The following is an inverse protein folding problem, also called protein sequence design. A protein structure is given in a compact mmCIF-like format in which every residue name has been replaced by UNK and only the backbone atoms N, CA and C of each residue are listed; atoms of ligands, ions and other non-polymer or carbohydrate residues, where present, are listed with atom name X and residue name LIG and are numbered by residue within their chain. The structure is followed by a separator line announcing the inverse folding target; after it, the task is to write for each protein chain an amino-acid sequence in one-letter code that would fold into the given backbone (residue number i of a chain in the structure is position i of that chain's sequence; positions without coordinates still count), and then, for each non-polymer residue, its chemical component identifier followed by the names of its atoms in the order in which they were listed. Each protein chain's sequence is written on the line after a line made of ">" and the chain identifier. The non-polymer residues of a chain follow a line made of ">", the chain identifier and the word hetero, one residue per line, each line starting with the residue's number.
data_IF_728274529140
#
_entry.id   IF_728274529140
#
_cell.length_a   1.000
_cell.length_b   1.000
_cell.length_c   1.000
_cell.angle_alpha   90.00
_cell.angle_beta   90.00
_cell.angle_gamma   90.00
#
_symmetry.space_group_name_H-M   'P 1'
#
loop_
_entity.id
_entity.type
_entity.pdbx_description
1 polymer ?
#
# COMPACT_ATOMS: atom_id res chain seq x y z
N UNK A 1 1.16 8.06 10.57
CA UNK A 1 1.02 6.61 10.45
C UNK A 1 1.74 7.00 8.86
N UNK A 2 2.04 5.39 8.19
CA UNK A 2 3.19 5.74 7.54
C UNK A 2 2.65 6.11 5.92
N UNK A 3 1.08 6.09 6.07
CA UNK A 3 0.54 6.43 4.95
C UNK A 3 -0.04 7.87 4.72
N UNK A 4 0.13 8.30 5.94
CA UNK A 4 -0.41 9.64 5.86
C UNK A 4 0.38 10.55 4.78
N UNK A 5 1.89 10.30 5.20
CA UNK A 5 3.28 10.79 4.24
C UNK A 5 2.64 10.71 2.85
N UNK A 6 2.40 9.39 2.40
CA UNK A 6 2.73 8.94 1.49
C UNK A 6 1.05 10.03 0.34
N UNK A 7 -0.05 10.02 0.92
CA UNK A 7 -1.22 10.08 0.73
C UNK A 7 -0.92 11.74 0.71
N UNK A 8 -0.90 12.41 1.71
CA UNK A 8 -0.23 13.87 1.65
C UNK A 8 0.56 14.26 0.45
N UNK A 9 1.42 13.40 -0.08
CA UNK A 9 2.43 13.56 -1.29
C UNK A 9 1.75 13.63 -2.70
N UNK A 10 0.59 12.62 -2.40
CA UNK A 10 -0.66 12.10 -3.73
C UNK A 10 -1.18 13.13 -4.32
N UNK A 11 -1.54 13.60 -2.77
CA UNK A 11 -2.54 15.24 -2.51
C UNK A 11 -1.59 16.99 -3.28
N UNK A 12 -0.60 16.50 -2.55
CA UNK A 12 0.11 18.28 -3.72
C UNK A 12 0.76 17.54 -4.70
N UNK A 13 0.76 16.51 -5.46
CA UNK A 13 0.86 16.33 -6.90
C UNK A 13 -0.48 16.60 -7.85
N UNK A 14 -1.64 15.66 -7.03
CA UNK A 14 -2.55 15.87 -8.06
C UNK A 14 -3.10 17.98 -7.68
N UNK A 15 -2.87 18.18 -6.56
CA UNK A 15 -3.41 19.55 -6.88
C UNK A 15 -2.31 20.72 -6.50
N UNK A 16 -1.48 21.09 -7.54
CA UNK A 16 -0.34 21.71 -7.53
C UNK A 16 -0.73 22.94 -7.19
N UNK A 17 -1.92 23.76 -7.60
CA UNK A 17 -1.89 25.30 -7.07
C UNK A 17 -2.19 25.65 -5.78
N UNK A 18 -2.66 24.36 -5.22
CA UNK A 18 -2.95 24.15 -3.61
C UNK A 18 -2.50 23.18 -2.81
N UNK A 19 -1.45 22.90 -2.89
CA UNK A 19 -0.57 21.57 -2.44
C UNK A 19 -0.59 21.24 -0.84
N UNK A 20 -0.44 22.83 -0.07
CA UNK A 20 -0.90 22.65 1.25
C UNK A 20 -2.66 22.34 1.74
N UNK A 21 -3.51 22.59 0.99
CA UNK A 21 -4.63 22.77 1.38
C UNK A 21 -5.12 21.55 1.02
N UNK A 22 -4.79 20.66 -0.11
CA UNK A 22 -4.79 19.16 -0.35
C UNK A 22 -4.07 18.28 0.32
N UNK A 23 -2.69 18.74 1.23
CA UNK A 23 -2.51 17.99 2.31
C UNK A 23 -3.17 17.96 3.32
N UNK A 24 -3.51 19.43 4.00
CA UNK A 24 -4.42 19.04 5.05
C UNK A 24 -6.08 18.71 5.05
N UNK A 25 -6.28 18.90 3.98
CA UNK A 25 -7.58 18.17 3.56
C UNK A 25 -7.72 16.29 4.01
N UNK A 26 -6.91 15.91 2.95
CA UNK A 26 -6.44 14.40 2.71
C UNK A 26 -6.51 13.82 4.31
N UNK A 27 -5.44 14.89 5.03
CA UNK A 27 -5.25 14.33 6.48
C UNK A 27 -6.49 14.51 7.51
N UNK A 28 -7.00 15.67 7.46
CA UNK A 28 -8.88 15.88 7.97
C UNK A 28 -9.76 14.55 7.74
N UNK A 29 -9.89 14.30 6.24
CA UNK A 29 -10.77 13.21 6.30
C UNK A 29 -9.80 11.89 7.01
N UNK A 30 -8.74 11.58 6.80
CA UNK A 30 -8.58 10.14 7.25
C UNK A 30 -8.45 10.42 8.78
N UNK A 31 -8.21 11.56 9.11
CA UNK A 31 -8.61 11.80 10.65
C UNK A 31 -10.12 11.80 11.32
N UNK A 32 -11.01 12.61 10.66
CA UNK A 32 -12.34 12.38 10.69
C UNK A 32 -12.97 10.78 10.96
N UNK A 33 -12.60 9.62 9.93
CA UNK A 33 -12.50 8.54 9.60
C UNK A 33 -12.00 7.77 10.92
N UNK A 34 -10.96 8.25 11.93
CA UNK A 34 -10.67 7.49 12.69
C UNK A 34 -10.77 8.00 13.94
N UNK A 35 -11.37 9.48 14.10
CA UNK A 35 -12.29 9.96 14.98
C UNK A 35 -13.70 9.34 15.05
N UNK A 36 -14.43 8.22 14.10
CA UNK A 36 -15.16 7.74 14.11
C UNK A 36 -15.44 6.01 14.55
N UNK A 37 -16.09 5.92 15.85
CA UNK A 37 -16.58 4.60 16.58
C UNK A 37 -16.33 3.25 15.51
N UNK A 38 -16.93 3.34 14.37
CA UNK A 38 -17.27 2.35 13.45
C UNK A 38 -16.53 1.73 12.66
N UNK A 39 -15.02 2.78 12.58
CA UNK A 39 -14.41 2.77 11.75
C UNK A 39 -13.34 2.31 12.10
N UNK A 40 -13.41 2.86 13.65
CA UNK A 40 -11.30 2.49 14.40
C UNK A 40 -10.31 3.61 13.96
N UNK A 41 -8.95 2.94 14.90
CA UNK A 41 -7.94 3.59 14.77
C UNK A 41 -6.76 3.06 13.53
N UNK A 42 -7.23 1.92 13.25
CA UNK A 42 -6.75 0.97 12.47
C UNK A 42 -7.43 0.40 10.72
N UNK A 43 -6.91 1.02 9.90
CA UNK A 43 -8.17 0.54 8.46
C UNK A 43 -7.19 -0.29 8.90
N UNK A 44 -7.71 -1.40 7.74
CA UNK A 44 -8.08 -2.56 6.84
C UNK A 44 -6.83 -2.27 5.49
N UNK A 45 -5.32 -3.19 5.26
CA UNK A 45 -4.70 -2.82 4.02
C UNK A 45 -5.33 -2.25 2.97
N UNK A 46 -6.22 -3.15 2.22
CA UNK A 46 -7.23 -3.19 1.29
C UNK A 46 -7.67 -1.63 1.21
N UNK A 47 -8.20 -1.15 2.27
CA UNK A 47 -8.73 -0.02 2.46
C UNK A 47 -7.56 1.41 1.64
N UNK A 48 -6.32 1.00 2.72
CA UNK A 48 -5.14 1.99 2.57
C UNK A 48 -4.47 1.73 1.16
N UNK A 49 -4.66 0.58 0.84
CA UNK A 49 -3.62 0.68 -0.72
C UNK A 49 -4.47 0.76 -2.11
N UNK A 50 -5.99 0.61 -1.56
CA UNK A 50 -6.92 0.73 -2.63
C UNK A 50 -7.50 2.54 -2.78
N UNK A 51 -7.42 3.41 -1.60
CA UNK A 51 -7.08 4.36 -1.73
C UNK A 51 -5.91 5.42 -2.46
N UNK A 52 -4.81 4.39 -1.97
CA UNK A 52 -3.70 4.88 -2.18
C UNK A 52 -3.24 5.21 -3.99
N UNK A 53 -3.72 3.31 -4.40
CA UNK A 53 -3.32 3.29 -5.77
C UNK A 53 -4.12 3.68 -6.50
N UNK A 54 -4.79 4.09 -6.16
CA UNK A 54 -6.75 5.36 -6.71
C UNK A 54 -6.00 6.52 -7.43
N UNK A 55 -5.59 7.10 -5.98
CA UNK A 55 -4.78 8.27 -6.36
C UNK A 55 -3.87 8.42 -6.95
N UNK A 56 -3.01 7.63 -7.00
CA UNK A 56 -1.58 6.90 -7.41
C UNK A 56 -1.93 6.88 -9.67
N UNK A 57 -2.67 6.14 -9.36
CA UNK A 57 -3.29 6.12 -10.87
C UNK A 57 -4.04 7.49 -11.31
N UNK A 58 -4.85 8.06 -10.63
CA UNK A 58 -5.61 9.20 -10.48
C UNK A 58 -4.33 10.23 -11.08
N UNK A 59 -3.36 10.84 -10.29
CA UNK A 59 -2.39 11.37 -10.61
C UNK A 59 -1.44 10.82 -11.69
N UNK A 60 -1.09 10.18 -11.96
CA UNK A 60 -0.59 9.54 -13.46
C UNK A 60 -1.46 9.98 -14.95
N UNK A 61 -2.65 10.04 -14.85
CA UNK A 61 -3.48 10.00 -16.02
C UNK A 61 -3.78 11.07 -15.78
N UNK A 62 -3.72 11.98 -14.72
CA UNK A 62 -4.07 13.50 -15.15
C UNK A 62 -2.75 14.41 -14.63
N UNK A 63 -1.52 13.34 -15.12
CA UNK A 63 -0.15 14.56 -14.91
C UNK A 63 0.09 15.56 -15.89
N UNK A 64 0.10 16.68 -15.24
CA UNK A 64 -0.19 18.25 -16.20
C UNK A 64 -1.34 18.56 -15.62
N UNK A 65 -2.18 18.19 -15.51
CA UNK A 65 -3.62 18.64 -15.27
C UNK A 65 -3.89 19.30 -13.68
N UNK A 66 -4.21 20.86 -13.36
CA UNK A 66 -4.22 21.52 -12.31
C UNK A 66 -5.26 21.08 -11.89
N UNK A 67 -5.76 19.84 -10.97
CA UNK A 67 -7.13 19.60 -10.68
C UNK A 67 -7.65 20.41 -9.75
N UNK A 68 -8.97 20.99 -9.05
CA UNK A 68 -9.30 21.63 -8.17
C UNK A 68 -9.48 21.29 -7.02
N UNK A 69 -9.27 21.89 -5.60
CA UNK A 69 -9.28 21.19 -4.83
C UNK A 69 -10.58 20.57 -4.39
N UNK A 70 -11.87 21.26 -4.67
CA UNK A 70 -13.23 21.04 -4.81
C UNK A 70 -13.39 19.53 -5.43
N UNK A 71 -12.42 19.46 -6.52
CA UNK A 71 -12.72 18.24 -7.26
C UNK A 71 -11.64 16.79 -7.02
N UNK A 72 -11.04 17.36 -6.12
CA UNK A 72 -9.82 16.20 -5.78
C UNK A 72 -10.83 15.78 -4.54
N UNK A 73 -11.00 16.81 -3.31
CA UNK A 73 -11.44 15.82 -1.91
C UNK A 73 -12.99 15.67 -2.25
N UNK A 74 -13.70 16.25 -3.28
CA UNK A 74 -14.71 15.39 -3.77
C UNK A 74 -14.41 13.66 -4.20
N UNK A 75 -13.30 13.51 -4.37
CA UNK A 75 -12.70 12.19 -4.95
C UNK A 75 -12.31 11.28 -4.23
N UNK A 76 -11.45 11.91 -2.80
CA UNK A 76 -11.00 11.80 -2.19
C UNK A 76 -12.30 10.84 -0.96
N UNK A 77 -13.20 11.59 -0.56
CA UNK A 77 -14.53 11.41 0.39
C UNK A 77 -14.99 9.90 -1.07
N UNK A 78 -15.16 10.06 -1.65
CA UNK A 78 -15.65 8.91 -3.06
C UNK A 78 -15.18 7.91 -2.79
N UNK A 79 -13.80 8.16 -2.83
CA UNK A 79 -12.55 6.51 -2.59
C UNK A 79 -12.54 6.37 -1.01
N UNK A 80 -12.77 7.05 -0.27
CA UNK A 80 -13.00 6.25 1.17
C UNK A 80 -14.03 5.71 1.55
N UNK A 81 -15.18 6.02 0.61
CA UNK A 81 -16.29 5.25 1.36
C UNK A 81 -16.63 4.11 0.18
N UNK A 82 -16.37 4.06 -1.20
CA UNK A 82 -16.23 3.14 -1.83
C UNK A 82 -14.99 1.47 -1.30
N UNK A 83 -13.42 1.88 -1.11
CA UNK A 83 -12.46 1.42 -0.22
C UNK A 83 -12.96 0.64 0.89
N UNK A 84 -14.11 1.54 2.26
CA UNK A 84 -14.16 1.37 3.21
C UNK A 84 -15.08 0.24 3.03
N UNK A 85 -16.18 0.27 1.89
CA UNK A 85 -16.83 -0.47 1.70
C UNK A 85 -16.68 -1.68 1.23
N UNK A 86 -15.25 -2.33 0.75
CA UNK A 86 -14.97 -3.36 -0.06
C UNK A 86 -14.23 -4.02 0.96
N UNK A 87 -12.87 -2.84 2.04
CA UNK A 87 -12.22 -3.77 3.29
C UNK A 87 -13.08 -4.09 3.94
N UNK A 88 -14.32 -3.96 4.21
CA UNK A 88 -15.11 -4.44 5.42
C UNK A 88 -15.79 -5.55 4.80
N UNK A 89 -16.56 -6.63 6.00
CA UNK A 89 -17.61 -7.55 5.00
C UNK A 89 -18.79 -6.94 6.42
N UNK A 90 -18.64 -5.72 6.96
CA UNK A 90 -20.05 -4.89 7.42
C UNK A 90 -20.50 -4.08 6.36
N UNK A 91 -22.18 -3.82 6.27
CA UNK A 91 -22.81 -3.69 6.01
C UNK A 91 -22.52 -1.56 5.97
N UNK A 92 -21.62 -1.85 5.19
CA UNK A 92 -21.24 -0.07 4.89
C UNK A 92 -22.39 0.74 4.18
N UNK A 93 -22.47 1.63 4.71
CA UNK A 93 -23.66 2.48 3.97
C UNK A 93 -23.08 4.24 3.28
N UNK A 94 -23.73 5.01 2.77
CA UNK A 94 -23.53 6.07 2.41
C UNK A 94 -24.06 7.05 3.33
N UNK A 95 -24.86 6.80 4.40
CA UNK A 95 -25.17 7.23 6.09
C UNK A 95 -24.41 7.59 6.79
N UNK A 96 -23.26 6.38 6.56
CA UNK A 96 -22.72 6.48 7.39
C UNK A 96 -21.29 7.60 7.34
N UNK A 97 -21.00 7.66 6.11
CA UNK A 97 -20.35 9.07 5.78
C UNK A 97 -20.89 10.39 6.25
N UNK A 98 -22.19 10.62 6.47
CA UNK A 98 -22.77 11.80 6.64
C UNK A 98 -22.02 13.03 7.76
N UNK A 99 -21.22 12.43 8.86
CA UNK A 99 -20.48 13.37 9.37
C UNK A 99 -19.48 13.85 8.69
N UNK A 100 -18.73 13.14 7.58
CA UNK A 100 -18.01 13.89 6.66
C UNK A 100 -18.72 15.37 6.46
N UNK A 101 -19.25 15.06 5.72
CA UNK A 101 -20.33 16.74 5.23
C UNK A 101 -21.04 17.40 6.53
N UNK A 102 -20.54 17.04 7.70
CA UNK A 102 -20.58 18.04 8.71
C UNK A 102 -19.69 18.59 9.30
N UNK A 103 -18.45 18.49 9.00
CA UNK A 103 -17.22 19.39 9.22
C UNK A 103 -16.84 20.64 8.11
N UNK A 104 -16.72 21.74 9.15
CA UNK A 104 -16.72 23.18 8.19
C UNK A 104 -15.82 23.33 7.61
N UNK A 105 -14.15 22.70 7.56
CA UNK A 105 -13.23 22.99 6.99
C UNK A 105 -13.52 22.01 5.60
N UNK A 106 -14.24 20.82 5.27
CA UNK A 106 -14.68 19.69 4.39
C UNK A 106 -15.55 20.85 3.46
N UNK A 107 -16.55 21.32 4.43
CA UNK A 107 -17.86 22.04 3.82
C UNK A 107 -17.13 23.38 3.08
N UNK A 108 -16.53 24.17 3.58
CA UNK A 108 -15.84 25.40 3.23
C UNK A 108 -14.93 25.64 2.07
N UNK A 109 -14.30 24.36 2.18
CA UNK A 109 -13.04 23.98 1.02
C UNK A 109 -13.45 23.49 -0.16
N UNK A 110 -14.76 22.35 -0.19
CA UNK A 110 -15.24 21.82 -1.17
C UNK A 110 -16.53 22.19 -1.86
N UNK A 111 -17.11 23.69 -1.34
CA UNK A 111 -18.23 24.29 -1.92
C UNK A 111 -19.29 23.65 -1.85
N UNK A 112 -19.37 22.73 -0.88
CA UNK A 112 -20.47 21.38 -0.55
C UNK A 112 -22.27 21.99 -0.26
N UNK A 113 -22.11 23.03 0.50
CA UNK A 113 -23.22 24.00 0.78
C UNK A 113 -24.21 23.96 -0.28
N UNK A 114 -23.30 24.37 -1.10
CA UNK A 114 -24.29 25.15 -2.49
C UNK A 114 -24.82 24.00 -3.36
N UNK A 115 -24.45 22.40 -3.31
CA UNK A 115 -24.89 21.29 -3.94
C UNK A 115 -26.00 20.63 -2.86
N UNK A 116 -25.35 20.68 -1.77
CA UNK A 116 -26.58 20.39 -0.63
C UNK A 116 -27.50 21.88 -0.62
N UNK A 117 -27.68 22.77 -0.83
CA UNK A 117 -28.89 23.79 -0.92
C UNK A 117 -29.39 23.68 -2.04
N UNK A 118 -28.80 22.74 -3.37
CA UNK A 118 -29.54 22.32 -4.48
C UNK A 118 -30.48 21.31 -4.42
N UNK A 119 -30.07 20.31 -3.77
CA UNK A 119 -30.69 19.09 -3.21
C UNK A 119 -31.49 19.46 -1.98
N UNK A 120 -31.60 20.05 -1.26
CA UNK A 120 -32.45 20.39 -0.45
C UNK A 120 -33.94 21.03 -1.24
N UNK A 121 -33.66 22.18 -2.24
CA UNK A 121 -34.46 22.94 -3.06
C UNK A 121 -35.28 21.82 -3.79
N UNK A 122 -34.84 20.62 -4.70
CA UNK A 122 -35.12 19.77 -5.13
C UNK A 122 -36.40 18.70 -4.53
N UNK A 123 -36.07 18.34 -3.34
CA UNK A 123 -36.78 18.20 -2.47
C UNK A 123 -38.01 18.56 -2.43
N UNK A 124 -37.82 20.16 -1.98
CA UNK A 124 -39.37 20.69 -1.83
C UNK A 124 -39.90 21.28 -2.78
N UNK A 125 -39.32 21.14 -3.71
CA UNK A 125 -39.95 21.49 -5.48
C UNK A 125 -40.67 19.91 -6.00
N UNK A 126 -40.50 18.73 -5.34
CA UNK A 126 -41.07 17.69 -5.74
C UNK A 126 -40.11 17.41 -6.94
N UNK A 127 -39.00 17.36 -7.45
CA UNK A 127 -37.44 17.11 -8.62
C UNK A 127 -37.38 16.29 -7.82
N UNK A 128 -36.86 16.04 -6.71
CA UNK A 128 -36.25 14.26 -5.84
C UNK A 128 -37.51 14.46 -4.90
N UNK A 129 -37.82 12.92 -4.65
CA UNK A 129 -38.85 12.02 -3.84
C UNK A 129 -37.87 11.40 -2.90
N UNK A 130 -38.92 10.97 -1.67
CA UNK A 130 -38.40 9.93 -0.73
C UNK A 130 -39.71 9.63 0.02
N UNK A 131 -39.89 8.62 -0.29
CA UNK A 131 -40.92 8.01 1.11
C UNK A 131 -41.06 8.48 2.62
N UNK A 132 -40.22 9.22 3.04
CA UNK A 132 -40.33 9.82 4.73
C UNK A 132 -40.13 11.01 4.24
N UNK A 133 -40.29 11.98 3.19
CA UNK A 133 -40.61 13.33 3.05
C UNK A 133 -41.51 13.88 1.90
N UNK A 134 -42.80 14.29 2.94
CA UNK A 134 -43.86 15.19 1.80
C UNK A 134 -43.12 16.38 1.61
N UNK A 135 -43.23 16.58 -0.05
CA UNK A 135 -42.99 17.45 -0.49
C UNK A 135 -43.63 18.76 0.07
N UNK A 136 -42.99 19.94 -0.01
CA UNK A 136 -43.94 21.11 0.48
C UNK A 136 -45.12 21.62 0.03
N UNK A 137 -45.14 21.39 -1.44
CA UNK A 137 -46.25 21.58 -2.55
C UNK A 137 -47.13 20.79 -2.21
N UNK A 138 -47.26 19.68 -1.62
CA UNK A 138 -48.14 18.33 -1.64
C UNK A 138 -48.63 18.59 0.10
N UNK A 139 -47.75 19.47 0.73
CA UNK A 139 -48.76 19.53 2.21
C UNK A 139 -49.69 20.51 2.36
N UNK A 140 -50.63 19.46 3.06
CA UNK A 140 -52.09 19.97 3.09
C UNK A 140 -52.68 20.58 4.52
N UNK A 141 -51.57 19.78 5.66
CA UNK A 141 -51.85 19.80 7.10
C UNK A 141 -50.29 20.01 7.64
N UNK A 142 -49.76 20.94 8.73
CA UNK A 142 -48.87 21.14 9.10
C UNK A 142 -48.53 20.04 10.33
N UNK A 143 -48.04 19.10 9.74
CA UNK A 143 -46.72 18.33 10.39
C UNK A 143 -45.37 19.19 10.67
N UNK A 144 -45.03 19.06 11.89
CA UNK A 144 -43.53 20.45 12.78
C UNK A 144 -42.95 20.82 10.98
N UNK A 145 -42.87 21.96 10.79
CA UNK A 145 -41.99 22.28 9.28
C UNK A 145 -40.04 21.71 9.87
N UNK A 146 -39.70 22.08 11.09
CA UNK A 146 -38.87 22.08 11.90
C UNK A 146 -38.02 20.64 11.27
N UNK A 147 -39.51 19.33 11.65
CA UNK A 147 -38.81 18.21 11.25
C UNK A 147 -38.59 17.79 10.13
N UNK A 148 -39.74 17.89 9.29
CA UNK A 148 -39.42 17.46 7.27
C UNK A 148 -38.36 18.67 7.37
N UNK A 149 -37.91 20.04 7.55
CA UNK A 149 -36.24 20.78 7.19
C UNK A 149 -35.46 19.75 7.13
N UNK A 150 -35.23 19.11 8.84
CA UNK A 150 -34.46 18.18 9.47
C UNK A 150 -33.87 17.21 8.67
N UNK A 151 -35.37 16.46 8.19
CA UNK A 151 -35.05 15.04 7.74
C UNK A 151 -34.41 15.43 6.02
N UNK A 152 -34.55 16.41 5.29
CA UNK A 152 -34.67 17.13 4.16
C UNK A 152 -33.21 17.40 4.10
N UNK A 153 -32.56 17.59 5.10
CA UNK A 153 -31.46 18.36 5.08
C UNK A 153 -30.43 17.10 5.19
N UNK A 154 -31.12 15.89 6.36
CA UNK A 154 -29.93 14.35 6.41
C UNK A 154 -29.86 13.79 5.18
N UNK A 155 -31.32 13.43 3.83
CA UNK A 155 -31.53 13.10 2.87
C UNK A 155 -30.57 13.78 1.77
N UNK A 156 -30.60 15.04 1.79
CA UNK A 156 -29.48 15.86 0.99
C UNK A 156 -28.05 15.13 0.84
N UNK A 157 -27.50 15.06 2.43
CA UNK A 157 -26.49 14.63 2.63
C UNK A 157 -26.09 13.52 2.26
N UNK A 158 -27.16 12.53 2.04
CA UNK A 158 -27.08 10.66 1.65
C UNK A 158 -26.97 10.80 0.40
N UNK A 159 -27.70 11.66 -0.47
CA UNK A 159 -27.91 12.07 -1.85
C UNK A 159 -26.72 12.18 -2.22
N UNK A 160 -26.05 13.45 -1.63
CA UNK A 160 -24.84 13.95 -2.14
C UNK A 160 -23.37 13.16 -2.43
N UNK A 161 -23.39 12.46 -1.26
CA UNK A 161 -22.56 11.18 -0.78
C UNK A 161 -22.39 9.85 -1.72
N UNK A 162 -23.94 9.91 -2.45
CA UNK A 162 -24.34 8.41 -3.21
C UNK A 162 -23.57 9.18 -4.58
N UNK A 163 -23.73 10.25 -5.08
CA UNK A 163 -23.43 10.89 -6.07
C UNK A 163 -21.69 11.38 -6.60
N UNK A 164 -21.43 11.45 -5.22
CA UNK A 164 -19.77 10.81 -5.47
C UNK A 164 -19.54 10.10 -5.57
N UNK A 165 -20.13 8.78 -4.67
CA UNK A 165 -19.55 7.19 -4.98
C UNK A 165 -20.02 7.00 -6.04
N UNK A 166 -21.02 7.57 -6.96
CA UNK A 166 -21.32 7.08 -8.23
C UNK A 166 -19.84 7.60 -9.38
N UNK A 167 -19.92 8.58 -9.16
CA UNK A 167 -19.18 9.68 -9.77
C UNK A 167 -17.45 8.79 -9.52
N UNK A 168 -16.97 8.48 -8.37
CA UNK A 168 -15.46 7.70 -8.01
C UNK A 168 -15.63 6.66 -8.40
N UNK A 169 -16.62 5.71 -8.63
CA UNK A 169 -16.76 4.54 -9.22
C UNK A 169 -16.98 4.35 -10.65
N UNK A 170 -17.25 5.46 -11.40
CA UNK A 170 -16.90 5.48 -12.51
C UNK A 170 -15.86 6.11 -12.97
N UNK A 171 -15.06 6.32 -12.24
CA UNK A 171 -13.26 7.08 -12.61
C UNK A 171 -12.48 5.45 -11.75
N UNK A 172 -12.87 5.06 -11.31
CA UNK A 172 -12.68 3.61 -11.25
C UNK A 172 -13.04 2.42 -12.38
N UNK A 173 -14.29 2.89 -13.37
CA UNK A 173 -14.39 1.93 -14.21
C UNK A 173 -15.49 1.02 -13.93
N UNK A 174 -15.78 1.36 -12.52
CA UNK A 174 -16.66 0.35 -11.54
C UNK A 174 -15.57 -0.60 -11.52
N UNK A 175 -14.18 -0.77 -11.23
CA UNK A 175 -13.48 -1.94 -10.75
C UNK A 175 -12.39 -1.72 -9.68
N UNK A 176 -12.89 -2.04 -8.83
CA UNK A 176 -11.71 -1.83 -7.13
C UNK A 176 -10.74 -2.99 -7.12
N UNK A 177 -10.68 -3.69 -8.04
CA UNK A 177 -9.48 -4.67 -7.78
C UNK A 177 -8.31 -4.15 -7.39
N UNK A 178 -7.81 -4.65 -6.34
CA UNK A 178 -6.44 -3.96 -5.57
C UNK A 178 -5.47 -5.20 -6.76
N UNK A 179 -4.57 -4.41 -7.64
CA UNK A 179 -3.66 -5.73 -7.90
C UNK A 179 -2.46 -5.16 -7.07
N UNK A 180 -1.95 -6.61 -6.77
CA UNK A 180 -0.32 -6.41 -6.20
C UNK A 180 0.61 -5.40 -7.33
N UNK A 181 0.84 -5.87 -7.90
CA UNK A 181 1.68 -5.07 -9.11
C UNK A 181 1.95 -3.94 -8.97
N UNK A 182 0.61 -3.25 -9.09
CA UNK A 182 0.11 -1.84 -8.69
C UNK A 182 0.61 -1.45 -7.31
N UNK A 183 0.38 -2.05 -6.55
CA UNK A 183 0.99 -1.54 -4.99
C UNK A 183 2.50 -1.16 -4.85
N UNK A 184 3.10 -2.92 -5.38
CA UNK A 184 4.10 -2.09 -5.45
C UNK A 184 5.02 -1.36 -6.60
N UNK A 185 4.60 -1.02 -7.91
CA UNK A 185 4.83 -0.40 -8.56
C UNK A 185 5.06 1.39 -8.22
N UNK A 186 3.48 1.58 -7.31
CA UNK A 186 3.11 2.81 -6.76
C UNK A 186 4.18 2.80 -5.45
N UNK A 187 4.25 1.98 -4.79
CA UNK A 187 5.06 2.15 -3.54
C UNK A 187 6.62 2.79 -3.71
N UNK A 188 7.14 1.94 -4.95
CA UNK A 188 8.42 2.05 -5.25
C UNK A 188 8.74 3.24 -5.98
N UNK A 189 7.85 3.77 -6.59
CA UNK A 189 7.32 5.22 -7.37
C UNK A 189 7.95 6.18 -6.24
N UNK A 190 6.25 5.98 -5.18
CA UNK A 190 6.18 6.92 -4.20
C UNK A 190 7.63 7.12 -3.10
N UNK A 191 8.12 6.14 -2.68
CA UNK A 191 9.51 5.72 -1.54
C UNK A 191 10.50 6.29 -1.99
N UNK A 192 10.32 6.14 -3.46
CA UNK A 192 11.21 7.04 -3.76
C UNK A 192 11.73 8.10 -4.05
N UNK A 193 10.47 9.22 -3.70
CA UNK A 193 10.10 10.69 -3.75
C UNK A 193 9.75 11.24 -2.69
N UNK A 194 9.97 10.45 -1.34
CA UNK A 194 9.76 10.85 -0.22
C UNK A 194 11.27 10.55 0.59
N UNK A 195 11.48 11.86 1.76
CA UNK A 195 12.74 11.77 2.39
C UNK A 195 12.52 10.65 3.44
N UNK A 196 11.73 10.30 4.28
CA UNK A 196 11.14 9.29 5.49
C UNK A 196 11.42 8.11 4.88
N UNK A 197 12.30 8.21 4.14
CA UNK A 197 11.84 6.20 3.41
C UNK A 197 12.27 5.20 4.67
N UNK A 198 13.15 5.14 5.17
CA UNK A 198 13.45 3.99 6.40
C UNK A 198 12.09 4.09 7.32
N UNK A 199 11.64 5.09 8.00
CA UNK A 199 10.78 5.06 8.44
C UNK A 199 9.40 4.56 8.06
N UNK A 200 9.29 5.05 6.85
CA UNK A 200 7.93 4.78 6.30
C UNK A 200 7.88 2.77 5.73
N UNK A 201 9.13 2.45 5.36
CA UNK A 201 9.40 1.07 5.14
C UNK A 201 9.24 0.41 6.25
N UNK A 202 10.01 0.89 7.61
CA UNK A 202 9.50 0.17 8.75
C UNK A 202 8.36 -0.18 9.81
N UNK A 203 7.32 0.64 9.33
CA UNK A 203 5.87 1.20 9.62
C UNK A 203 5.57 0.17 8.95
N UNK A 204 5.26 0.44 7.44
CA UNK A 204 4.53 -0.55 6.24
C UNK A 204 4.92 -1.92 7.26
N UNK A 205 6.36 -2.34 7.09
CA UNK A 205 6.55 -3.75 7.40
C UNK A 205 6.12 -4.10 9.14
N UNK A 206 6.23 -3.54 9.68
CA UNK A 206 5.31 -3.68 10.79
C UNK A 206 3.82 -3.76 10.79
N UNK A 207 3.19 -2.74 9.81
CA UNK A 207 1.87 -2.97 10.03
C UNK A 207 1.26 -3.79 9.34
N UNK A 208 2.23 -4.27 7.85
CA UNK A 208 1.95 -6.00 7.20
C UNK A 208 2.14 -7.12 8.11
N UNK A 209 2.73 -7.03 9.20
CA UNK A 209 3.34 -8.52 9.68
C UNK A 209 2.24 -9.33 10.55
N UNK A 210 1.07 -8.36 11.05
CA UNK A 210 -0.05 -9.31 11.23
C UNK A 210 -0.97 -10.31 10.51
N UNK A 211 -0.53 -10.12 8.67
CA UNK A 211 -1.20 -10.52 8.16
C UNK A 211 -0.12 -11.95 6.95
N UNK A 212 1.13 -12.32 7.85
CA UNK A 212 1.94 -13.15 7.28
C UNK A 212 0.96 -14.04 7.56
N UNK A 213 1.65 -14.88 6.00
CA UNK A 213 0.71 -16.50 6.21
C UNK A 213 -0.79 -16.46 5.75
N UNK A 214 -1.49 -15.29 6.03
CA UNK A 214 -3.08 -15.38 5.35
C UNK A 214 -3.33 -14.67 4.44
N UNK A 215 -2.24 -14.16 3.80
CA UNK A 215 -2.32 -13.59 2.26
C UNK A 215 -0.85 -13.67 1.27
N UNK A 216 -0.65 -14.60 0.53
CA UNK A 216 0.38 -15.23 -0.17
C UNK A 216 1.40 -13.65 -1.10
N UNK A 217 -0.01 -13.14 -1.05
CA UNK A 217 0.47 -11.18 -1.82
C UNK A 217 1.34 -10.69 -0.58
N UNK A 218 0.29 -10.26 0.83
CA UNK A 218 0.85 -9.93 1.45
C UNK A 218 2.64 -10.27 2.06
N UNK A 219 2.80 -11.92 1.81
CA UNK A 219 4.15 -12.50 2.43
C UNK A 219 5.26 -12.08 1.43
N UNK A 220 4.37 -12.15 -0.10
CA UNK A 220 5.52 -11.44 -1.03
C UNK A 220 6.18 -10.16 -0.81
N UNK A 221 5.16 -8.88 -0.17
CA UNK A 221 5.30 -7.71 0.08
C UNK A 221 6.39 -7.20 1.24
N UNK A 222 5.88 -7.84 2.14
CA UNK A 222 6.54 -8.14 4.21
C UNK A 222 7.91 -9.08 3.63
N UNK A 223 8.25 -9.67 3.22
CA UNK A 223 9.29 -10.32 2.54
C UNK A 223 10.36 -9.45 1.65
N UNK A 224 9.77 -8.42 0.86
CA UNK A 224 10.68 -7.62 0.06
C UNK A 224 11.06 -6.01 0.75
N UNK A 225 9.93 -5.78 2.20
CA UNK A 225 10.04 -4.63 2.87
C UNK A 225 11.17 -5.05 4.06
N UNK A 226 11.30 -6.20 4.20
CA UNK A 226 12.37 -6.94 4.72
C UNK A 226 13.55 -6.77 4.63
N UNK A 227 13.66 -7.47 3.28
CA UNK A 227 15.10 -7.04 2.59
C UNK A 227 15.40 -5.55 2.68
N UNK A 228 14.95 -4.77 2.10
CA UNK A 228 14.95 -3.22 1.83
C UNK A 228 15.28 -2.62 3.44
N UNK A 229 14.84 -3.10 4.27
CA UNK A 229 15.28 -2.28 5.68
C UNK A 229 16.75 -3.14 6.03
N UNK A 230 17.24 -4.47 6.04
CA UNK A 230 18.21 -4.60 6.12
C UNK A 230 19.26 -3.50 5.09
N UNK A 231 19.17 -3.68 3.96
CA UNK A 231 20.13 -2.28 3.29
C UNK A 231 20.08 -1.01 3.70
N UNK A 232 18.80 -0.49 4.41
CA UNK A 232 18.55 0.78 4.99
C UNK A 232 19.54 0.77 6.41
N UNK A 233 19.43 -0.31 7.22
CA UNK A 233 19.65 -0.21 8.61
C UNK A 233 21.17 -0.40 8.69
N UNK A 234 21.96 -0.85 7.31
CA UNK A 234 23.64 -0.85 7.16
C UNK A 234 24.43 -0.29 6.62
N UNK A 235 23.64 1.08 5.86
CA UNK A 235 23.77 2.44 5.67
C UNK A 235 24.15 3.27 6.29
N UNK A 236 23.75 3.17 7.41
CA UNK A 236 23.61 4.31 9.02
C UNK A 236 24.62 4.35 9.48
N UNK A 237 25.76 3.21 8.99
CA UNK A 237 26.81 2.73 10.18
C UNK A 237 28.33 3.87 9.82
N UNK A 238 28.03 5.09 8.71
CA UNK A 238 29.37 5.63 8.45
C UNK A 238 29.49 7.15 9.25
N UNK A 239 30.00 7.31 9.75
CA UNK A 239 30.04 8.85 10.81
C UNK A 239 30.09 9.76 9.78
N UNK A 240 30.70 9.97 8.61
CA UNK A 240 31.76 10.79 7.42
C UNK A 240 31.32 10.63 6.38
N UNK A 241 30.17 11.25 5.98
CA UNK A 241 30.01 11.85 4.72
C UNK A 241 28.37 12.36 4.78
N UNK A 242 27.92 13.34 4.24
CA UNK A 242 26.73 14.05 4.28
C UNK A 242 25.93 13.20 3.38
N UNK A 243 24.79 13.15 4.19
CA UNK A 243 23.52 12.47 3.00
C UNK A 243 22.92 13.03 1.91
N UNK A 244 24.08 12.73 0.87
CA UNK A 244 23.48 13.19 -0.46
C UNK A 244 22.62 12.53 -1.70
N UNK A 245 22.67 10.81 -1.11
CA UNK A 245 22.37 10.14 -1.61
C UNK A 245 21.05 8.93 -1.14
N UNK A 246 19.85 9.67 -2.04
CA UNK A 246 18.49 8.71 -1.26
C UNK A 246 19.03 6.92 -1.89
N UNK A 247 19.15 6.23 -0.99
CA UNK A 247 19.02 4.81 -1.49
C UNK A 247 17.77 4.56 -1.91
N UNK A 248 17.97 4.45 -3.49
CA UNK A 248 17.07 3.69 -4.43
C UNK A 248 16.29 2.92 -3.61
N UNK A 249 14.94 2.73 -3.11
CA UNK A 249 14.42 1.79 -2.81
C UNK A 249 14.23 0.64 -3.88
N UNK A 250 14.06 -0.63 -4.10
CA UNK A 250 13.29 -1.94 -5.01
C UNK A 250 12.51 -2.64 -4.14
N UNK A 251 11.38 -2.81 -4.25
CA UNK A 251 10.40 -3.51 -3.86
C UNK A 251 9.82 -4.38 -5.32
N UNK A 252 10.94 -5.59 -4.85
CA UNK A 252 10.60 -6.40 -5.95
C UNK A 252 9.18 -7.52 -5.39
N UNK A 253 8.28 -7.54 -5.78
CA UNK A 253 7.15 -8.35 -5.76
C UNK A 253 7.42 -9.59 -6.60
N UNK A 254 8.19 -10.99 -6.22
CA UNK A 254 8.42 -11.76 -6.59
C UNK A 254 7.23 -12.48 -7.38
N UNK A 255 7.35 -11.56 -8.93
CA UNK A 255 5.61 -12.35 -9.34
C UNK A 255 5.06 -13.63 -9.24
N UNK A 256 4.10 -13.56 -9.35
CA UNK A 256 2.89 -14.70 -9.59
C UNK A 256 3.71 -16.10 -9.73
N UNK A 257 4.03 -16.14 -8.07
CA UNK A 257 4.78 -17.49 -8.62
C UNK A 257 3.50 -18.39 -9.35
N UNK A 258 3.28 -18.96 -10.41
CA UNK A 258 2.27 -19.69 -10.99
C UNK A 258 2.33 -20.81 -9.88
N UNK A 259 1.30 -20.58 -9.00
CA UNK A 259 1.13 -21.40 -7.58
C UNK A 259 0.78 -22.75 -7.94
N UNK A 260 0.81 -23.39 -9.09
CA UNK A 260 0.84 -24.47 -10.32
C UNK A 260 1.77 -24.92 -10.29
N UNK A 261 2.75 -24.36 -10.15
CA UNK A 261 4.27 -24.61 -10.69
C UNK A 261 5.71 -24.34 -9.97
N UNK A 262 5.37 -23.83 -9.07
CA UNK A 262 6.33 -23.33 -8.11
C UNK A 262 6.27 -24.58 -6.71
N UNK A 263 7.16 -24.94 -6.36
CA UNK A 263 6.74 -25.37 -5.11
C UNK A 263 6.93 -24.83 -4.00
N UNK A 264 6.17 -23.83 -4.07
CA UNK A 264 5.32 -22.72 -2.90
C UNK A 264 4.59 -24.03 -1.65
N UNK A 265 5.62 -24.28 -0.94
CA UNK A 265 5.96 -24.42 0.35
C UNK A 265 6.87 -25.72 0.49
N UNK A 266 7.81 -25.52 -0.15
CA UNK A 266 9.24 -26.05 0.42
C UNK A 266 9.91 -24.76 1.24
N UNK A 267 9.89 -25.02 2.84
CA UNK A 267 10.36 -24.49 3.19
C UNK A 267 11.94 -24.34 3.59
N UNK A 268 12.31 -25.73 2.66
CA UNK A 268 13.93 -25.73 3.10
C UNK A 268 14.68 -25.11 1.42
N UNK A 269 13.90 -24.83 0.57
CA UNK A 269 14.33 -24.08 -0.46
C UNK A 269 14.54 -22.37 -0.10
N UNK A 270 13.65 -22.24 0.52
CA UNK A 270 13.60 -21.02 1.15
C UNK A 270 14.76 -20.77 2.24
N UNK A 271 14.65 -21.17 3.22
CA UNK A 271 15.59 -21.44 4.26
C UNK A 271 17.33 -21.31 3.70
N UNK A 272 17.53 -21.73 2.44
CA UNK A 272 18.57 -22.69 1.55
C UNK A 272 18.90 -21.08 0.67
N UNK A 273 17.68 -20.49 -0.06
CA UNK A 273 17.59 -18.88 -0.49
C UNK A 273 18.11 -18.05 0.75
N UNK A 274 17.59 -18.09 2.11
CA UNK A 274 17.88 -16.92 2.97
C UNK A 274 20.00 -17.17 2.95
N UNK A 275 19.80 -18.19 3.14
CA UNK A 275 21.34 -18.89 3.66
C UNK A 275 22.38 -18.32 2.28
N UNK A 276 22.17 -19.08 1.04
CA UNK A 276 22.96 -18.18 0.16
C UNK A 276 23.02 -16.13 0.02
N UNK A 277 21.93 -16.06 0.04
CA UNK A 277 22.02 -14.08 0.29
C UNK A 277 22.48 -14.18 1.22
N UNK A 278 22.79 -14.49 2.68
CA UNK A 278 23.38 -14.07 3.98
C UNK A 278 24.76 -14.27 3.42
N UNK A 279 25.35 -15.81 1.96
CA UNK A 279 26.72 -15.64 2.09
C UNK A 279 27.24 -14.60 1.30
N UNK A 280 26.33 -14.08 0.05
CA UNK A 280 26.40 -12.88 -0.74
C UNK A 280 26.35 -11.71 -0.23
N UNK A 281 26.01 -11.79 0.92
CA UNK A 281 25.58 -10.45 1.68
C UNK A 281 26.78 -9.96 2.66
N UNK A 282 27.78 -11.24 3.10
CA UNK A 282 28.53 -11.27 3.76
C UNK A 282 29.96 -11.12 3.12
N UNK A 283 30.48 -11.32 2.54
CA UNK A 283 31.16 -10.68 1.10
C UNK A 283 31.18 -9.54 0.35
N UNK A 284 30.20 -8.57 0.83
CA UNK A 284 29.35 -7.58 -0.32
C UNK A 284 29.98 -5.93 0.80
N UNK A 285 30.17 -6.78 2.20
CA UNK A 285 30.66 -6.30 2.90
C UNK A 285 31.94 -5.16 3.44
N UNK A 286 32.67 -6.25 2.95
CA UNK A 286 34.42 -6.40 2.98
C UNK A 286 35.05 -5.63 1.82
N UNK A 287 34.87 -4.45 1.90
CA UNK A 287 35.76 -3.42 1.26
C UNK A 287 36.71 -2.62 2.43
N UNK A 288 37.48 -3.25 2.55
CA UNK A 288 38.75 -2.43 3.90
C UNK A 288 39.08 -3.72 4.84
N UNK A 289 39.99 -4.46 4.79
CA UNK A 289 41.00 -4.77 5.82
C UNK A 289 41.86 -5.88 5.51
N UNK A 290 43.05 -5.16 5.08
CA UNK A 290 44.63 -5.82 4.99
C UNK A 290 44.95 -7.10 5.81
N UNK A 291 44.72 -6.97 7.12
CA UNK A 291 45.00 -7.73 8.12
C UNK A 291 43.78 -8.00 9.04
N UNK A 292 42.96 -9.48 8.06
CA UNK A 292 42.56 -10.55 8.90
C UNK A 292 42.00 -12.08 7.91
N UNK A 293 42.49 -12.58 7.88
CA UNK A 293 42.75 -14.21 6.83
C UNK A 293 41.75 -14.88 8.29
N UNK A 294 40.44 -15.65 8.02
CA UNK A 294 39.88 -16.37 7.06
C UNK A 294 38.49 -15.81 7.52
N UNK A 295 38.18 -15.66 6.33
CA UNK A 295 36.43 -16.30 5.47
C UNK A 295 36.05 -16.13 4.38
N UNK A 296 37.12 -15.84 3.12
CA UNK A 296 36.90 -15.44 1.88
C UNK A 296 35.41 -15.89 1.34
N UNK A 297 34.65 -14.75 1.14
CA UNK A 297 33.66 -15.18 0.18
C UNK A 297 33.68 -14.69 -1.74
N UNK A 298 34.94 -15.52 -2.10
CA UNK A 298 34.99 -15.24 -3.34
C UNK A 298 33.94 -15.18 -4.74
N UNK A 299 32.90 -15.83 -4.28
CA UNK A 299 32.22 -16.86 -5.22
C UNK A 299 30.67 -15.52 -5.49
N UNK A 300 30.63 -14.39 -4.85
CA UNK A 300 29.28 -13.53 -4.45
C UNK A 300 28.77 -13.66 -5.52
N UNK A 301 29.23 -13.20 -6.86
CA UNK A 301 28.43 -12.91 -7.94
C UNK A 301 27.87 -14.12 -8.68
N UNK A 302 28.28 -15.44 -8.08
CA UNK A 302 27.82 -16.52 -9.13
C UNK A 302 26.55 -16.51 -8.31
N UNK A 303 26.96 -16.87 -6.74
CA UNK A 303 25.86 -17.11 -5.73
C UNK A 303 24.67 -16.26 -5.97
N UNK A 304 25.35 -15.22 -6.08
CA UNK A 304 23.53 -13.51 -6.53
C UNK A 304 23.11 -14.24 -7.61
N UNK A 305 23.77 -14.89 -8.98
CA UNK A 305 23.02 -15.46 -9.69
C UNK A 305 22.16 -16.46 -9.81
N UNK A 306 22.28 -17.35 -8.67
CA UNK A 306 21.59 -18.95 -8.45
C UNK A 306 20.68 -17.95 -7.79
N UNK A 307 20.86 -17.11 -6.65
CA UNK A 307 20.01 -16.75 -5.81
C UNK A 307 18.70 -16.52 -6.41
N UNK A 308 19.10 -15.25 -7.98
CA UNK A 308 18.49 -14.67 -8.60
C UNK A 308 17.49 -15.83 -9.73
N UNK A 309 18.07 -16.54 -10.24
CA UNK A 309 17.29 -17.64 -10.81
C UNK A 309 16.10 -18.73 -10.10
N UNK A 310 16.59 -18.81 -8.03
CA UNK A 310 15.86 -19.22 -7.49
C UNK A 310 14.44 -18.40 -7.29
N UNK A 311 14.83 -17.00 -6.73
CA UNK A 311 13.93 -15.84 -6.77
C UNK A 311 12.42 -15.84 -8.32
N UNK A 312 13.33 -15.93 -9.71
CA UNK A 312 12.76 -16.26 -10.49
C UNK A 312 11.93 -17.06 -10.93
N UNK A 313 12.12 -18.56 -10.22
CA UNK A 313 11.42 -19.68 -10.10
C UNK A 313 11.84 -20.50 -11.23
N UNK A 314 13.75 -20.02 -11.71
CA UNK A 314 14.06 -21.09 -12.37
C UNK A 314 15.26 -22.27 -12.07
N UNK A 315 15.08 -22.38 -10.52
CA UNK A 315 15.44 -23.31 -9.97
C UNK A 315 14.68 -23.65 -8.67
N UNK A 316 13.71 -24.75 -8.77
CA UNK A 316 12.52 -25.14 -8.40
C UNK A 316 12.90 -26.15 -7.02
N UNK A 317 13.98 -27.18 -7.05
CA UNK A 317 14.29 -28.36 -6.41
C UNK A 317 15.73 -28.24 -5.61
N UNK A 318 16.07 -28.71 -4.76
CA UNK A 318 16.89 -29.03 -3.60
C UNK A 318 18.47 -29.12 -4.59
N UNK A 319 18.17 -30.45 -5.45
CA UNK A 319 19.36 -30.60 -6.69
C UNK A 319 19.08 -29.97 -7.70
N UNK A 320 18.74 -29.04 -8.05
CA UNK A 320 18.87 -28.36 -9.02
C UNK A 320 19.89 -27.31 -8.69
N UNK A 321 19.14 -26.38 -7.25
CA UNK A 321 20.12 -25.80 -6.84
C UNK A 321 21.42 -25.92 -5.99
N UNK A 322 21.97 -27.02 -5.81
CA UNK A 322 22.95 -27.62 -5.56
C UNK A 322 23.69 -27.95 -6.71
N UNK A 323 23.16 -28.78 -7.83
CA UNK A 323 23.76 -28.57 -9.02
C UNK A 323 24.14 -27.27 -9.54
N UNK A 324 23.52 -26.30 -9.60
CA UNK A 324 24.22 -24.91 -10.09
C UNK A 324 25.58 -24.50 -9.11
N UNK A 325 25.20 -25.04 -8.11
CA UNK A 325 26.02 -24.82 -6.84
C UNK A 325 27.42 -24.89 -7.01
N UNK A 326 27.54 -26.76 -7.57
CA UNK A 326 28.69 -27.07 -7.44
C UNK A 326 29.50 -26.80 -9.20
N UNK A 327 28.53 -26.27 -10.13
CA UNK A 327 29.40 -25.35 -11.34
C UNK A 327 29.86 -24.22 -10.61
N UNK A 328 30.17 -23.92 -9.90
CA UNK A 328 31.04 -22.50 -9.59
C UNK A 328 32.33 -23.65 -9.23
N UNK A 329 33.55 -23.13 -9.49
CA UNK A 329 34.37 -23.44 -9.48
C UNK A 329 35.87 -22.83 -8.34
N UNK A 330 35.55 -23.58 -6.84
CA UNK A 330 35.89 -23.21 -5.95
C UNK A 330 37.42 -23.57 -5.37
N UNK A 331 38.09 -23.08 -5.95
CA UNK A 331 39.87 -23.74 -5.61
C UNK A 331 39.92 -23.60 -4.53
N UNK A 332 39.18 -22.56 -3.51
CA UNK A 332 39.93 -22.59 -1.98
C UNK A 332 38.89 -23.46 -1.20
N UNK A 333 39.64 -24.64 -0.67
CA UNK A 333 39.02 -25.77 0.09
C UNK A 333 38.90 -24.63 1.51
N UNK A 334 39.20 -23.98 1.66
CA UNK A 334 38.69 -23.12 3.31
C UNK A 334 37.42 -22.08 2.79
N UNK A 335 36.73 -21.68 1.26
CA UNK A 335 35.15 -21.09 1.24
C UNK A 335 34.55 -21.23 2.04
N UNK A 336 33.62 -20.30 2.41
CA UNK A 336 32.25 -20.33 3.19
C UNK A 336 31.59 -21.00 2.78
N UNK A 337 31.33 -21.18 1.19
CA UNK A 337 30.45 -21.58 0.46
C UNK A 337 30.45 -23.19 0.02
N UNK A 338 31.57 -23.70 0.43
CA UNK A 338 32.24 -25.18 0.62
C UNK A 338 31.36 -25.54 2.17
N UNK A 339 31.15 -24.60 3.02
CA UNK A 339 31.02 -25.53 4.14
C UNK A 339 29.59 -25.48 4.13
N UNK A 340 28.77 -24.57 3.76
CA UNK A 340 27.52 -24.07 3.57
C UNK A 340 26.44 -25.24 2.40
N UNK A 341 27.58 -25.38 0.94
CA UNK A 341 26.89 -26.37 0.38
C UNK A 341 26.90 -27.74 1.10
N UNK A 342 27.74 -27.88 1.74
CA UNK A 342 28.10 -29.21 2.83
C UNK A 342 27.09 -29.33 3.47
N UNK A 343 26.46 -28.18 4.41
CA UNK A 343 25.47 -28.02 5.28
C UNK A 343 24.24 -28.47 4.75
N UNK A 344 23.91 -28.03 3.61
CA UNK A 344 22.64 -27.94 2.47
C UNK A 344 22.39 -29.09 2.17
N UNK A 345 23.71 -30.06 1.83
CA UNK A 345 23.65 -31.46 1.45
C UNK A 345 23.00 -32.51 2.60
N UNK A 346 23.95 -32.15 3.82
CA UNK A 346 23.55 -32.82 4.75
C UNK A 346 22.34 -32.55 5.35
N UNK A 347 21.42 -31.67 5.54
CA UNK A 347 20.30 -31.60 6.00
C UNK A 347 19.37 -32.48 4.95
N UNK A 348 19.72 -32.80 3.77
CA UNK A 348 19.45 -33.49 2.87
C UNK A 348 19.04 -35.02 3.05
N UNK A 349 19.90 -35.38 4.27
CA UNK A 349 20.49 -36.80 4.32
C UNK A 349 19.68 -37.35 5.56
N UNK A 350 19.11 -36.55 6.74
CA UNK A 350 18.39 -36.78 7.67
C UNK A 350 16.85 -36.80 7.46
N UNK A 351 16.27 -36.45 5.88
CA UNK A 351 15.01 -36.30 5.48
C UNK A 351 14.56 -37.62 4.68
N UNK A 352 15.53 -38.30 4.54
CA UNK A 352 15.35 -39.89 3.24
C UNK A 352 15.61 -40.70 4.07
N UNK A 353 15.97 -40.54 5.63
CA UNK A 353 15.90 -41.96 6.88
C UNK A 353 14.37 -41.94 7.48
N UNK A 354 13.50 -41.09 7.35
CA UNK A 354 12.51 -41.32 7.75
C UNK A 354 11.24 -41.39 6.78
#
# INVERSE_FOLDING_TARGET
>A
MWYDILLEYLGEKICPSNKEKARLLISQLLKLLKEDPDFGENFEPEFIFGVMVALYDYSTNHGNQNVSLDEFGKYCIGLIMVFSKISDDLSIYCSDFTYILSDKTILQELKIEGELATIRKDYLKKKRTNPEVTPFVDQKDVANPFEIYKKIGELAKIDLLKDLENRTLAYLNFSVKIQTEKIADMLNDLLNRVQNQQVIVSELYQYLLPYKGKDDLFDALIFSLKRELKKLSHNNFSPKTQPSSISKINLVLVPSLKIDQLPRHNPEIVNICEKLENYVFKGSSKKGSFFSAKNYCNHTKEVNEIVQKILKGDLLTIEAILDELAKINIENRKDELILLIKELQNERGCIRKL
#
